data_IF_204572528684
#
_entry.id   IF_204572528684
#
_cell.length_a   1.000
_cell.length_b   1.000
_cell.length_c   1.000
_cell.angle_alpha   90.00
_cell.angle_beta   90.00
_cell.angle_gamma   90.00
#
_symmetry.space_group_name_H-M   'P 1'
#
loop_
_entity.id
_entity.type
_entity.pdbx_description
1 polymer ?
#
# COMPACT_ATOMS: atom_id res chain seq x y z
N UNK A 1 -0.36 -3.81 2.79
CA UNK A 1 0.18 -3.07 3.00
C UNK A 1 1.31 -3.13 1.40
N UNK A 2 1.57 -3.78 0.93
CA UNK A 2 2.64 -3.97 -0.35
C UNK A 2 1.51 -4.06 -1.34
N UNK A 3 0.17 -4.34 -1.25
CA UNK A 3 -1.03 -4.45 -2.69
C UNK A 3 -1.10 -2.77 -2.73
N UNK A 4 -1.37 -2.30 -1.53
CA UNK A 4 -1.61 -0.41 -1.71
C UNK A 4 -0.49 0.13 -2.45
N UNK A 5 1.03 -0.22 -2.17
CA UNK A 5 2.03 0.58 -2.84
C UNK A 5 1.76 -0.01 -4.24
N UNK A 6 1.13 -1.53 -5.05
CA UNK A 6 1.51 -1.33 -6.23
C UNK A 6 -0.13 -0.21 -7.11
N UNK A 7 -0.97 -0.40 -5.65
CA UNK A 7 -2.39 1.02 -6.57
C UNK A 7 -2.11 2.79 -6.04
N UNK A 8 -0.91 2.71 -5.44
CA UNK A 8 -1.32 4.04 -5.03
C UNK A 8 0.53 4.47 -5.57
N UNK A 9 0.61 5.87 -6.04
CA UNK A 9 2.03 6.41 -6.23
C UNK A 9 2.70 7.34 -4.67
N UNK A 10 1.91 7.32 -4.11
CA UNK A 10 2.25 7.85 -2.85
C UNK A 10 2.33 7.26 -1.57
N UNK A 11 1.95 6.05 -1.42
CA UNK A 11 2.37 4.97 -0.26
C UNK A 11 3.60 4.27 -0.10
N UNK A 12 4.23 4.19 0.69
CA UNK A 12 5.48 4.37 1.19
C UNK A 12 5.30 2.81 2.00
N UNK A 13 5.45 1.43 1.44
CA UNK A 13 5.82 0.22 1.90
C UNK A 13 7.27 0.27 2.87
N UNK A 14 7.78 0.61 2.64
CA UNK A 14 9.35 0.48 2.95
C UNK A 14 9.25 1.13 4.55
N UNK A 15 8.08 2.31 4.52
CA UNK A 15 8.36 2.85 6.17
C UNK A 15 7.34 1.89 7.22
N UNK A 16 6.92 1.28 6.26
CA UNK A 16 5.40 0.17 6.93
C UNK A 16 6.13 -0.96 7.62
N UNK A 17 6.94 -1.01 8.81
CA UNK A 17 7.96 -1.45 9.46
C UNK A 17 7.02 -2.54 10.22
N UNK A 18 6.69 -3.48 10.09
CA UNK A 18 6.37 -4.49 11.01
C UNK A 18 6.91 -6.13 11.49
N UNK A 19 7.88 -5.74 11.98
CA UNK A 19 8.70 -7.08 12.43
C UNK A 19 8.69 -7.16 14.17
N UNK A 20 8.46 -8.85 14.67
CA UNK A 20 8.72 -9.01 15.60
C UNK A 20 9.21 -8.22 17.00
N UNK A 21 10.50 -8.20 16.18
CA UNK A 21 11.81 -6.88 16.89
C UNK A 21 11.14 -5.84 16.89
N UNK A 22 10.81 -5.15 15.61
CA UNK A 22 10.26 -4.02 15.62
C UNK A 22 9.03 -3.67 16.49
N UNK A 23 8.18 -4.85 16.93
CA UNK A 23 7.25 -4.58 17.57
C UNK A 23 7.34 -4.41 19.37
N UNK A 24 8.72 -4.72 19.87
CA UNK A 24 9.53 -4.21 21.19
C UNK A 24 10.23 -3.79 21.03
N UNK A 25 10.35 -2.39 20.10
CA UNK A 25 11.60 -2.03 19.99
C UNK A 25 11.21 -0.56 20.94
N UNK A 26 12.01 0.02 21.56
CA UNK A 26 11.90 1.45 22.36
C UNK A 26 11.62 2.47 21.51
N UNK A 27 11.24 3.87 21.75
CA UNK A 27 10.74 4.68 21.38
C UNK A 27 12.53 5.63 21.39
N UNK A 28 13.42 6.03 20.35
CA UNK A 28 14.41 7.01 20.34
C UNK A 28 14.41 8.02 21.65
N UNK A 29 13.22 8.64 21.42
CA UNK A 29 12.98 9.58 22.00
C UNK A 29 12.32 9.82 23.44
N UNK A 30 11.77 9.06 23.64
CA UNK A 30 10.89 8.29 25.80
C UNK A 30 11.70 7.02 25.72
N UNK A 31 12.78 6.59 26.16
CA UNK A 31 12.90 5.10 26.57
C UNK A 31 11.84 4.66 26.94
N UNK A 32 11.01 5.17 27.69
CA UNK A 32 10.05 4.76 28.46
C UNK A 32 8.74 4.33 27.84
N UNK A 33 8.90 4.71 27.03
CA UNK A 33 7.38 4.43 25.74
C UNK A 33 7.88 3.04 24.61
N UNK A 34 7.05 2.36 24.68
CA UNK A 34 7.77 1.27 23.44
C UNK A 34 6.56 1.07 22.50
N UNK A 35 6.86 0.06 21.38
CA UNK A 35 6.07 -0.01 20.20
C UNK A 35 4.82 -0.76 20.77
N UNK A 36 5.22 -1.96 21.59
CA UNK A 36 4.39 -2.68 22.52
C UNK A 36 3.20 -2.45 22.64
N UNK A 37 2.87 -0.79 23.49
CA UNK A 37 1.75 -0.18 23.34
C UNK A 37 1.48 0.15 22.34
N UNK A 38 1.51 0.05 21.34
CA UNK A 38 1.15 0.81 20.13
C UNK A 38 -0.37 -0.16 19.87
N UNK A 39 -1.39 0.36 19.47
CA UNK A 39 -2.47 -0.35 19.08
C UNK A 39 -2.66 -1.46 18.14
N UNK A 40 -1.92 -1.43 17.43
CA UNK A 40 -1.82 -2.37 15.97
C UNK A 40 -1.01 -3.95 16.66
N UNK A 41 -0.22 -3.51 17.88
CA UNK A 41 0.19 -4.15 18.26
C UNK A 41 -0.65 -5.23 19.30
N UNK A 42 -0.86 -4.49 20.34
CA UNK A 42 -1.86 -5.19 20.89
C UNK A 42 -3.19 -5.48 20.55
N UNK A 43 -3.52 -4.96 18.97
CA UNK A 43 -4.60 -5.87 18.74
C UNK A 43 -4.34 -7.53 17.76
N UNK A 44 -2.99 -7.20 17.23
CA UNK A 44 -2.00 -8.09 16.81
C UNK A 44 -2.16 -9.66 18.18
N UNK A 45 -1.39 -8.89 19.29
CA UNK A 45 -1.31 -9.77 20.63
C UNK A 45 -2.78 -10.57 21.05
N UNK A 46 -4.08 -9.57 20.91
CA UNK A 46 -4.62 -10.44 21.36
C UNK A 46 -5.64 -11.43 19.78
N UNK A 47 -5.90 -10.99 19.01
CA UNK A 47 -6.64 -11.44 18.05
C UNK A 47 -6.06 -12.29 16.46
N UNK A 48 -4.10 -12.18 16.72
CA UNK A 48 -3.24 -12.75 15.85
C UNK A 48 -3.69 -12.35 14.11
N UNK A 49 -4.66 -11.26 13.69
CA UNK A 49 -4.99 -10.57 12.87
C UNK A 49 -3.58 -9.68 12.32
N UNK A 50 -2.41 -10.44 10.87
CA UNK A 50 -1.88 -9.82 10.14
C UNK A 50 -2.08 -8.39 9.98
N UNK A 51 -4.04 -8.58 9.37
CA UNK A 51 -3.90 -7.00 8.17
C UNK A 51 -4.30 -6.13 9.21
N UNK A 52 -3.72 -5.50 10.39
CA UNK A 52 -4.24 -4.33 10.81
C UNK A 52 -2.92 -3.25 10.93
N UNK A 53 -3.85 -2.36 10.43
CA UNK A 53 -3.11 -1.21 9.89
C UNK A 53 -3.38 0.61 10.54
N UNK A 54 -2.67 1.04 10.94
CA UNK A 54 -2.52 2.40 10.89
C UNK A 54 -1.75 3.08 9.94
N UNK A 55 -2.54 3.98 9.23
CA UNK A 55 -2.26 4.79 8.18
C UNK A 55 -1.44 6.05 8.87
N UNK A 56 -0.36 6.68 9.03
CA UNK A 56 0.37 7.66 9.47
C UNK A 56 0.64 8.62 8.04
N UNK A 57 0.08 9.85 7.81
CA UNK A 57 0.53 10.59 6.98
C UNK A 57 1.26 11.60 7.57
N UNK A 58 2.15 11.65 6.56
CA UNK A 58 2.84 13.09 6.34
C UNK A 58 2.26 14.13 6.10
N UNK A 59 2.93 15.34 6.39
CA UNK A 59 1.58 16.61 5.95
C UNK A 59 2.88 17.53 4.38
N UNK A 60 3.93 17.31 4.86
CA UNK A 60 5.37 18.33 4.22
C UNK A 60 5.49 17.20 2.77
N UNK A 61 6.51 15.97 2.38
CA UNK A 61 6.19 15.87 1.39
C UNK A 61 6.36 14.10 1.18
N UNK A 62 6.80 13.64 0.59
CA UNK A 62 6.98 12.07 0.14
C UNK A 62 8.55 11.49 -0.21
N UNK A 63 8.99 10.60 0.53
CA UNK A 63 10.23 10.37 0.11
C UNK A 63 10.44 9.67 -0.78
N UNK A 64 9.47 9.19 -1.75
CA UNK A 64 9.53 8.03 -2.89
C UNK A 64 7.89 8.30 -3.47
N UNK A 65 8.05 7.94 -5.00
CA UNK A 65 6.87 8.33 -6.05
C UNK A 65 6.90 6.96 -6.33
N UNK A 66 5.91 5.68 -6.20
CA UNK A 66 5.46 4.77 -6.98
C UNK A 66 5.65 4.92 -8.01
N UNK A 67 6.32 3.76 -8.74
CA UNK A 67 5.85 3.30 -10.54
C UNK A 67 4.60 2.68 -10.84
N UNK A 68 3.55 2.36 -11.10
CA UNK A 68 2.62 1.86 -10.93
C UNK A 68 2.42 1.13 -12.21
N UNK A 69 2.38 0.03 -12.45
CA UNK A 69 2.07 -0.90 -13.68
C UNK A 69 0.88 -0.81 -14.58
N UNK A 70 0.56 -0.67 -15.63
CA UNK A 70 -0.89 -0.69 -16.11
C UNK A 70 -1.75 -1.59 -15.51
N UNK A 71 -2.94 -1.43 -15.00
CA UNK A 71 -4.29 -2.33 -14.74
C UNK A 71 -4.40 -2.99 -15.79
N UNK A 72 -4.87 -4.72 -15.75
CA UNK A 72 -5.66 -4.99 -16.53
C UNK A 72 -6.84 -4.49 -17.06
N UNK A 73 -7.24 -4.11 -18.31
CA UNK A 73 -8.23 -4.05 -18.69
C UNK A 73 -9.12 -5.00 -19.07
N UNK A 74 -10.46 -5.32 -18.88
CA UNK A 74 -11.30 -6.23 -19.41
C UNK A 74 -11.74 -5.93 -20.96
N UNK A 75 -12.28 -6.75 -21.42
CA UNK A 75 -12.41 -6.49 -23.09
C UNK A 75 -13.62 -5.74 -23.37
N UNK A 76 -13.81 -5.17 -24.63
CA UNK A 76 -14.30 -4.05 -24.52
C UNK A 76 -14.29 -2.51 -23.56
N UNK A 77 -13.42 -2.77 -22.65
CA UNK A 77 -12.80 -1.75 -22.40
C UNK A 77 -11.84 -0.85 -22.55
N UNK A 78 -11.81 0.70 -22.91
CA UNK A 78 -10.72 1.07 -23.15
C UNK A 78 -9.37 0.44 -22.68
N UNK A 79 -8.47 -0.05 -23.69
CA UNK A 79 -7.01 -0.63 -22.92
C UNK A 79 -5.83 0.56 -22.82
N UNK A 80 -6.30 1.38 -23.34
CA UNK A 80 -4.92 2.41 -23.25
C UNK A 80 -5.73 3.61 -22.03
N UNK A 81 -6.33 3.45 -20.70
CA UNK A 81 -6.57 3.57 -19.57
C UNK A 81 -5.45 4.56 -19.03
N UNK A 82 -4.21 4.78 -19.70
CA UNK A 82 -3.46 5.69 -19.80
C UNK A 82 -3.81 7.20 -19.57
N UNK A 83 -5.79 7.69 -19.57
CA UNK A 83 -6.06 8.30 -19.52
C UNK A 83 -5.83 10.36 -18.40
N UNK A 84 -4.61 9.39 -17.40
CA UNK A 84 -4.46 10.13 -15.99
C UNK A 84 -3.04 10.55 -16.74
N UNK A 85 -2.49 12.04 -17.37
CA UNK A 85 -1.09 12.08 -17.47
C UNK A 85 -0.25 11.41 -16.42
N UNK A 86 0.87 10.52 -16.48
CA UNK A 86 1.51 10.05 -15.54
C UNK A 86 2.42 11.11 -15.18
N UNK A 87 2.30 11.30 -13.66
CA UNK A 87 2.89 12.67 -13.00
C UNK A 87 4.05 12.66 -13.39
N UNK A 88 4.80 13.81 -13.80
CA UNK A 88 5.75 14.23 -13.87
C UNK A 88 6.89 13.05 -13.83
N UNK A 89 7.98 12.40 -14.19
CA UNK A 89 8.76 11.49 -13.13
C UNK A 89 10.00 12.13 -12.24
N UNK A 90 10.10 13.51 -12.17
CA UNK A 90 11.07 14.64 -11.81
C UNK A 90 10.39 15.36 -11.01
N UNK A 91 9.16 14.80 -10.11
CA UNK A 91 9.48 15.76 -8.90
C UNK A 91 10.22 14.76 -7.48
N UNK A 92 11.35 15.44 -7.44
CA UNK A 92 12.28 14.56 -6.31
C UNK A 92 11.52 14.45 -4.97
N UNK A 93 10.91 15.14 -4.81
CA UNK A 93 9.70 15.43 -3.26
C UNK A 93 8.57 16.12 -3.36
N UNK A 94 7.59 15.54 -4.25
CA UNK A 94 5.97 16.64 -4.20
C UNK A 94 5.63 16.72 -2.99
N UNK A 95 5.07 17.68 -2.91
CA UNK A 95 4.87 18.45 -1.48
C UNK A 95 3.06 17.30 -1.17
N UNK A 96 2.76 16.98 -0.65
CA UNK A 96 1.50 16.06 -0.45
C UNK A 96 0.21 16.98 0.07
N UNK A 97 -0.60 16.94 -1.25
CA UNK A 97 -2.11 17.46 -1.04
C UNK A 97 -2.97 16.66 -0.60
N UNK A 98 -4.14 17.04 0.08
CA UNK A 98 -5.51 16.66 0.06
C UNK A 98 -5.24 15.48 -0.72
N UNK A 99 -5.53 15.68 -2.41
CA UNK A 99 -5.56 14.37 -3.30
C UNK A 99 -4.47 13.28 -3.52
N UNK A 100 -3.35 13.66 -3.16
CA UNK A 100 -2.49 12.74 -2.59
C UNK A 100 -2.82 11.89 -1.55
N UNK A 101 -3.79 12.10 -0.16
CA UNK A 101 -4.65 10.86 0.43
C UNK A 101 -5.79 10.58 0.08
N UNK A 102 -6.39 11.11 -0.73
CA UNK A 102 -7.94 10.84 -0.94
C UNK A 102 -7.47 9.31 -1.89
N UNK A 103 -5.69 9.67 -2.75
CA UNK A 103 -5.28 8.74 -3.55
C UNK A 103 -5.24 7.49 -2.96
N UNK A 104 -4.28 7.56 -1.83
CA UNK A 104 -4.05 6.58 -0.96
C UNK A 104 -5.32 5.86 0.02
N UNK A 105 -6.25 6.22 0.08
CA UNK A 105 -8.00 5.94 0.67
C UNK A 105 -8.38 4.85 -0.59
N UNK A 106 -8.25 5.19 -1.88
CA UNK A 106 -8.98 4.70 -3.25
C UNK A 106 -8.02 3.77 -3.04
N UNK A 107 -6.37 4.05 -2.55
CA UNK A 107 -5.81 2.10 -3.28
C UNK A 107 -6.30 1.25 -2.06
N UNK A 108 -6.05 1.74 -0.67
CA UNK A 108 -6.81 0.76 0.29
C UNK A 108 -7.67 -0.05 -0.27
N UNK A 109 -8.92 0.83 -0.79
CA UNK A 109 -10.24 0.10 -1.18
C UNK A 109 -9.89 -0.88 -2.16
N UNK A 110 -9.00 -0.49 -3.08
CA UNK A 110 -9.06 -1.34 -4.19
C UNK A 110 -8.04 -2.47 -4.21
N UNK A 111 -7.19 -2.46 -3.02
CA UNK A 111 -6.24 -3.77 -2.71
C UNK A 111 -7.01 -4.69 -1.78
N UNK A 112 -7.82 -4.30 -1.32
CA UNK A 112 -8.83 -4.75 -0.57
C UNK A 112 -9.55 -5.74 -1.83
N UNK A 113 -10.53 -5.70 -3.03
CA UNK A 113 -10.76 -5.95 -4.07
C UNK A 113 -9.69 -6.68 -4.32
N UNK A 114 -8.42 -6.71 -4.25
CA UNK A 114 -7.35 -7.11 -5.10
C UNK A 114 -7.21 -8.80 -4.12
N UNK A 115 -7.26 -8.32 -2.72
CA UNK A 115 -7.52 -9.54 -2.03
C UNK A 115 -8.12 -10.89 -1.85
N UNK A 116 -9.35 -10.25 -2.12
CA UNK A 116 -10.44 -11.00 -2.25
C UNK A 116 -10.90 -11.67 -3.96
N UNK A 117 -9.85 -11.17 -4.61
CA UNK A 117 -9.42 -11.64 -6.20
C UNK A 117 -10.44 -11.46 -7.10
N UNK A 118 -11.38 -10.13 -6.31
CA UNK A 118 -12.45 -9.75 -7.15
C UNK A 118 -12.36 -8.22 -8.01
N UNK A 119 -11.38 -7.69 -8.11
CA UNK A 119 -10.78 -6.54 -9.13
C UNK A 119 -10.75 -7.16 -10.69
N UNK A 120 -11.78 -6.53 -11.43
CA UNK A 120 -11.30 -6.76 -12.23
C UNK A 120 -10.55 -6.04 -13.37
N UNK A 121 -10.29 -4.98 -12.84
CA UNK A 121 -9.21 -4.20 -13.15
C UNK A 121 -7.61 -4.18 -12.26
N UNK A 122 -7.31 -5.93 -11.70
CA UNK A 122 -6.25 -5.68 -11.08
C UNK A 122 -4.50 -5.21 -11.79
N UNK A 123 -4.02 -4.72 -10.83
CA UNK A 123 -2.88 -4.39 -11.73
C UNK A 123 -1.97 -5.86 -11.42
N UNK A 124 -2.64 -6.93 -10.69
CA UNK A 124 -1.59 -8.01 -10.45
C UNK A 124 -2.18 -9.09 -12.07
N UNK A 125 -3.02 -8.55 -12.41
CA UNK A 125 -3.35 -9.43 -14.00
C UNK A 125 -4.74 -9.49 -13.98
N UNK A 126 -5.91 -10.48 -14.96
CA UNK A 126 -6.96 -10.68 -15.22
C UNK A 126 -7.58 -11.39 -14.08
N UNK A 127 -8.99 -11.17 -13.77
CA UNK A 127 -9.12 -11.98 -12.65
C UNK A 127 -9.21 -13.66 -13.06
N UNK A 128 -9.48 -14.32 -12.23
CA UNK A 128 -8.87 -15.78 -11.83
C UNK A 128 -7.27 -16.06 -11.58
N UNK A 129 -6.69 -16.94 -12.66
CA UNK A 129 -5.45 -17.37 -12.47
C UNK A 129 -4.10 -16.53 -12.63
N UNK A 130 -4.77 -15.58 -12.95
CA UNK A 130 -3.47 -15.00 -14.13
C UNK A 130 -3.27 -13.49 -12.04
N UNK A 131 -4.15 -13.48 -12.06
CA UNK A 131 -4.50 -12.57 -10.57
C UNK A 131 -3.70 -13.37 -9.42
N UNK A 132 -4.58 -14.58 -9.12
CA UNK A 132 -3.36 -15.64 -8.21
C UNK A 132 -2.45 -15.59 -8.45
N UNK A 133 -1.59 -15.65 -9.41
CA UNK A 133 -0.11 -15.74 -9.73
C UNK A 133 0.64 -14.38 -9.13
N UNK A 134 0.08 -13.17 -9.82
CA UNK A 134 0.43 -12.03 -9.35
C UNK A 134 0.21 -11.92 -8.17
N UNK A 135 -1.00 -12.05 -7.14
CA UNK A 135 -1.17 -12.30 -5.87
C UNK A 135 -0.18 -13.02 -4.98
N UNK A 136 0.45 -14.62 -5.28
CA UNK A 136 1.58 -15.36 -4.98
C UNK A 136 2.81 -14.43 -5.20
N UNK A 137 3.24 -14.27 -6.37
CA UNK A 137 4.45 -13.32 -6.78
C UNK A 137 4.69 -12.11 -5.75
N UNK A 138 3.57 -11.45 -5.19
CA UNK A 138 3.58 -10.21 -4.34
C UNK A 138 3.98 -10.92 -3.00
N UNK A 139 3.43 -12.06 -2.21
CA UNK A 139 3.58 -12.20 -1.45
C UNK A 139 5.78 -12.86 -1.43
N UNK A 140 5.83 -13.59 -2.33
CA UNK A 140 7.15 -14.02 -2.25
C UNK A 140 8.13 -13.24 -2.02
N UNK A 141 7.72 -11.75 -2.66
CA UNK A 141 8.94 -10.55 -2.15
C UNK A 141 9.38 -10.24 -0.77
N UNK A 142 8.49 -10.65 -0.07
CA UNK A 142 8.02 -9.79 1.49
C UNK A 142 8.81 -10.59 2.70
#
# INVERSE_FOLDING_TARGET
>A
AKLVEQNCRWFDFEGCVFSQTNMTAKDTRDVTVGKEGSGRVGVYRMTGLTHVYTLECNYNMGRRVNRLAHPHAPEGMDQDRSLSPQPPLRCLSPKYTPECWRAVGKALAISALDMLLANPCSRLGAPGDSMAIGMARLRSTV
#
